data_IF_981132724832
#
_entry.id   IF_981132724832
#
_cell.length_a   1.000
_cell.length_b   1.000
_cell.length_c   1.000
_cell.angle_alpha   90.00
_cell.angle_beta   90.00
_cell.angle_gamma   90.00
#
_symmetry.space_group_name_H-M   'P 1'
#
loop_
_entity.id
_entity.type
_entity.pdbx_description
1 polymer ?
#
# COMPACT_ATOMS: atom_id res chain seq x y z
N UNK A 1 -5.87 13.52 6.96
CA UNK A 1 -4.22 12.89 6.76
C UNK A 1 -3.86 11.41 6.99
N UNK A 2 -3.47 10.96 6.26
CA UNK A 2 -2.96 9.58 6.41
C UNK A 2 -1.80 9.20 6.71
N UNK A 3 -1.11 8.30 7.36
CA UNK A 3 -0.31 7.98 7.87
C UNK A 3 0.25 6.54 6.96
N UNK A 4 1.17 6.16 6.28
CA UNK A 4 1.51 4.99 5.52
C UNK A 4 2.81 4.80 6.07
N UNK A 5 2.26 3.99 7.34
CA UNK A 5 3.73 3.53 8.25
C UNK A 5 4.88 2.76 7.40
N UNK A 6 5.68 2.63 7.21
CA UNK A 6 6.62 1.29 7.04
C UNK A 6 6.01 -0.07 6.62
N UNK A 7 5.35 -0.41 5.80
CA UNK A 7 4.52 -1.52 5.84
C UNK A 7 4.74 -2.51 4.45
N UNK A 8 5.06 -1.84 3.10
CA UNK A 8 5.03 -3.17 2.03
C UNK A 8 6.01 -4.31 2.98
N UNK A 9 5.37 -5.15 3.82
CA UNK A 9 6.34 -6.19 4.34
C UNK A 9 5.34 -7.36 3.37
N UNK A 10 6.69 -8.45 2.86
CA UNK A 10 6.28 -9.48 2.55
C UNK A 10 5.43 -10.65 3.52
N UNK A 11 4.21 -10.92 3.39
CA UNK A 11 3.84 -11.91 4.37
C UNK A 11 3.77 -13.54 3.76
N UNK A 12 4.21 -13.87 4.22
CA UNK A 12 4.36 -15.58 3.91
C UNK A 12 2.81 -15.72 4.13
N UNK A 13 1.66 -15.95 2.92
CA UNK A 13 0.78 -16.41 2.98
C UNK A 13 0.82 -17.92 3.16
N UNK A 14 0.53 -18.37 4.36
CA UNK A 14 0.02 -19.96 4.39
C UNK A 14 -1.48 -20.31 3.79
N UNK A 15 -1.16 -21.29 2.64
CA UNK A 15 -2.26 -22.05 2.29
C UNK A 15 -2.33 -23.18 2.47
N UNK A 16 -3.38 -24.19 2.86
CA UNK A 16 -3.84 -25.30 3.39
C UNK A 16 -3.56 -26.50 2.71
N UNK A 17 -3.55 -26.08 1.14
CA UNK A 17 -3.16 -26.54 -0.15
C UNK A 17 -1.62 -26.64 -0.67
N UNK A 18 -1.08 -27.15 -1.14
CA UNK A 18 0.28 -27.24 -1.80
C UNK A 18 0.20 -26.39 -2.96
N UNK A 19 0.71 -24.55 -3.07
CA UNK A 19 0.71 -23.78 -4.04
C UNK A 19 1.70 -24.08 -4.70
N UNK A 20 1.81 -24.16 -6.27
CA UNK A 20 2.67 -24.76 -7.20
C UNK A 20 3.46 -23.57 -7.64
N UNK A 21 2.77 -22.48 -6.83
CA UNK A 21 3.59 -21.23 -7.10
C UNK A 21 4.03 -20.53 -6.05
N UNK A 22 5.07 -19.83 -5.49
CA UNK A 22 5.57 -19.06 -4.52
C UNK A 22 4.63 -17.85 -4.28
N UNK A 23 3.97 -17.55 -3.50
CA UNK A 23 2.85 -16.94 -3.36
C UNK A 23 3.27 -15.51 -2.59
N UNK A 24 4.21 -14.89 -2.82
CA UNK A 24 4.90 -13.83 -1.94
C UNK A 24 3.56 -12.70 -2.03
N UNK A 25 2.89 -12.58 -1.11
CA UNK A 25 1.88 -11.44 -0.72
C UNK A 25 3.31 -10.47 -0.15
N UNK A 26 2.38 -9.65 -0.71
CA UNK A 26 2.91 -7.62 0.04
C UNK A 26 1.60 -7.29 0.74
N UNK A 27 1.66 -6.99 1.83
CA UNK A 27 0.43 -6.09 2.43
C UNK A 27 0.84 -4.51 2.49
N UNK A 28 -0.08 -3.56 2.30
CA UNK A 28 0.05 -2.14 2.42
C UNK A 28 -0.40 -1.95 3.71
N UNK A 29 -0.37 -1.02 4.79
CA UNK A 29 -1.57 -0.47 5.88
C UNK A 29 -1.26 1.09 5.58
N UNK A 30 -2.54 1.38 5.50
CA UNK A 30 -3.34 2.37 5.37
C UNK A 30 -3.53 3.57 6.77
N UNK A 31 -2.85 4.02 7.41
CA UNK A 31 -3.58 4.80 8.65
C UNK A 31 -4.09 6.12 8.96
N UNK A 32 -5.48 6.55 8.96
CA UNK A 32 -5.70 7.90 9.25
C UNK A 32 -4.97 8.32 10.52
N UNK A 33 -4.18 9.44 10.41
CA UNK A 33 -3.96 9.88 11.63
C UNK A 33 -5.21 10.97 12.67
N UNK A 34 -6.05 10.94 11.87
CA UNK A 34 -7.55 11.82 12.51
C UNK A 34 -7.85 10.79 13.23
N UNK A 35 -8.66 9.95 12.44
CA UNK A 35 -9.72 9.03 12.87
C UNK A 35 -9.19 7.62 13.34
N UNK A 36 -7.95 7.24 13.55
CA UNK A 36 -6.72 6.22 14.03
C UNK A 36 -7.92 4.87 13.08
N UNK A 37 -8.44 5.15 12.21
CA UNK A 37 -8.74 4.10 11.38
C UNK A 37 -7.65 3.40 10.67
N UNK A 38 -7.16 2.23 10.38
CA UNK A 38 -6.74 1.19 9.53
C UNK A 38 -7.37 0.71 8.42
N UNK A 39 -6.67 0.68 7.06
CA UNK A 39 -7.41 0.03 6.02
C UNK A 39 -5.86 -0.78 5.59
N UNK A 40 -6.10 -2.00 5.56
CA UNK A 40 -5.33 -2.95 5.03
C UNK A 40 -5.76 -3.42 3.37
N UNK A 41 -4.30 -3.37 2.79
CA UNK A 41 -4.49 -3.47 1.49
C UNK A 41 -3.66 -4.99 0.87
N UNK A 42 -3.63 -5.72 0.02
CA UNK A 42 -3.04 -6.48 -0.86
C UNK A 42 -2.63 -5.97 -1.61
N UNK A 43 -0.92 -6.38 -2.13
CA UNK A 43 -0.40 -6.21 -3.32
C UNK A 43 0.36 -7.31 -3.99
N UNK A 44 0.50 -7.41 -5.48
CA UNK A 44 1.06 -8.85 -5.98
C UNK A 44 2.36 -8.11 -5.98
N UNK A 45 2.97 -7.17 -5.45
CA UNK A 45 4.59 -6.75 -5.37
C UNK A 45 5.07 -5.49 -4.55
N UNK A 46 6.19 -5.29 -4.22
CA UNK A 46 6.47 -4.04 -3.96
C UNK A 46 6.65 -2.70 -4.93
N UNK A 47 6.29 -3.00 -5.88
CA UNK A 47 6.58 -2.32 -7.09
C UNK A 47 5.48 -0.69 -6.86
N UNK A 48 6.37 0.34 -7.51
CA UNK A 48 5.45 2.19 -7.43
C UNK A 48 4.23 1.41 -7.93
N UNK A 49 3.85 0.50 -8.96
CA UNK A 49 2.50 0.77 -9.75
C UNK A 49 1.56 -0.46 -8.58
N UNK A 50 1.89 -1.29 -8.11
CA UNK A 50 1.58 -1.67 -7.10
C UNK A 50 0.71 -1.35 -5.91
N UNK A 51 1.66 0.23 -5.38
CA UNK A 51 1.59 1.05 -4.50
C UNK A 51 0.58 1.84 -4.59
N UNK A 52 0.58 2.48 -5.92
CA UNK A 52 -0.09 3.44 -6.87
C UNK A 52 -1.78 2.95 -6.65
N UNK A 53 -2.04 1.61 -7.28
CA UNK A 53 -2.68 0.87 -7.16
C UNK A 53 -3.64 0.56 -5.86
N UNK A 54 -2.96 0.33 -4.75
CA UNK A 54 -3.60 -0.08 -3.91
C UNK A 54 -4.23 1.64 -2.74
N UNK A 55 -2.85 2.56 -3.08
CA UNK A 55 -4.05 3.91 -3.21
C UNK A 55 -4.60 4.48 -3.64
N UNK A 56 -4.76 4.19 -5.19
CA UNK A 56 -6.38 4.53 -5.72
C UNK A 56 -7.38 3.29 -5.12
N UNK A 57 -7.49 2.19 -4.58
CA UNK A 57 -8.77 1.73 -4.25
C UNK A 57 -8.71 2.07 -2.49
N UNK A 58 -7.97 2.18 -2.13
CA UNK A 58 -7.93 3.30 -0.65
C UNK A 58 -8.68 4.29 -0.90
N UNK A 59 -8.43 5.00 -2.18
CA UNK A 59 -9.25 6.43 -2.10
C UNK A 59 -10.70 5.89 -2.52
N UNK A 60 -11.08 5.51 -3.54
CA UNK A 60 -11.96 4.79 -3.89
C UNK A 60 -13.14 4.46 -2.88
N UNK A 61 -12.47 3.74 -1.82
CA UNK A 61 -13.33 3.80 -0.88
C UNK A 61 -13.52 4.55 0.51
N UNK A 62 -13.01 5.49 0.90
CA UNK A 62 -12.11 6.36 1.96
C UNK A 62 -12.40 7.62 1.50
N UNK A 63 -12.15 8.46 0.11
CA UNK A 63 -12.21 9.54 -0.21
C UNK A 63 -10.72 10.00 -0.39
N UNK A 64 -10.57 11.27 -0.92
CA UNK A 64 -9.27 11.65 -0.70
C UNK A 64 -8.76 12.70 0.20
N UNK A 65 -7.27 11.57 0.37
CA UNK A 65 -6.83 12.49 1.72
C UNK A 65 -6.47 13.46 1.02
N UNK A 66 -6.12 14.97 2.39
CA UNK A 66 -5.86 16.17 2.59
C UNK A 66 -4.26 15.86 2.43
N UNK A 67 -3.46 14.64 2.71
CA UNK A 67 -2.23 14.80 2.61
C UNK A 67 -2.18 13.03 2.69
N UNK A 68 -0.83 12.76 2.61
CA UNK A 68 -0.06 11.37 2.50
C UNK A 68 1.35 11.34 3.05
N UNK A 69 1.31 10.97 4.44
CA UNK A 69 2.78 10.52 4.90
C UNK A 69 3.29 8.93 4.73
N UNK A 70 4.74 9.36 3.92
CA UNK A 70 4.86 8.05 3.69
C UNK A 70 6.45 7.65 4.35
N UNK A 71 7.19 6.46 4.63
CA UNK A 71 8.21 6.66 4.91
C UNK A 71 8.88 6.76 3.44
N UNK A 72 10.22 6.71 3.62
CA UNK A 72 11.74 7.04 2.11
C UNK A 72 11.55 6.21 1.73
N UNK A 73 11.29 5.04 1.29
CA UNK A 73 10.84 4.12 0.31
C UNK A 73 11.11 4.46 -0.92
N UNK A 74 12.17 3.87 -1.67
CA UNK A 74 12.02 4.09 -3.20
C UNK A 74 11.67 4.41 -4.26
N UNK A 75 9.75 3.09 -3.82
CA UNK A 75 8.67 2.87 -4.71
C UNK A 75 7.88 4.54 -4.40
N UNK A 76 7.95 4.89 -3.00
CA UNK A 76 6.91 5.96 -2.49
C UNK A 76 7.03 7.47 -3.14
N UNK A 77 8.80 7.28 -3.24
CA UNK A 77 9.20 8.44 -4.18
C UNK A 77 8.76 8.56 -5.31
N UNK A 78 9.06 7.76 -6.36
CA UNK A 78 8.61 7.40 -7.33
C UNK A 78 7.10 7.94 -7.57
N UNK A 79 6.20 7.29 -6.54
CA UNK A 79 4.99 6.98 -7.12
C UNK A 79 4.44 8.81 -6.70
N UNK A 80 4.91 9.41 -5.83
CA UNK A 80 5.04 11.10 -5.40
C UNK A 80 4.91 12.03 -7.28
N UNK A 81 6.73 11.33 -7.48
CA UNK A 81 6.68 11.99 -9.02
C UNK A 81 5.81 11.92 -9.92
N UNK A 82 5.16 10.59 -9.91
CA UNK A 82 4.07 10.25 -11.03
C UNK A 82 2.65 10.71 -10.48
N UNK A 83 2.20 11.32 -9.10
CA UNK A 83 1.22 11.52 -9.12
C UNK A 83 1.30 13.29 -8.94
N UNK A 84 2.28 13.89 -8.96
CA UNK A 84 2.73 15.50 -9.31
C UNK A 84 2.48 15.59 -10.82
N UNK A 85 2.88 14.59 -11.52
CA UNK A 85 3.14 14.95 -12.66
C UNK A 85 1.90 14.89 -13.61
N UNK A 86 0.71 14.56 -13.31
CA UNK A 86 -0.70 14.44 -13.34
C UNK A 86 -1.90 15.37 -12.76
#
# INVERSE_FOLDING_TARGET
MIQIQKSVKEMKIKTDRPVIVDLRGYGCVFTCAVTRMVHLELLTGASTAAIINALRRYIARRGTPSSVTCDNAPAFKLGQKILDER
#
